data_IF_774919653591
#
_entry.id   IF_774919653591
#
_cell.length_a   1.000
_cell.length_b   1.000
_cell.length_c   1.000
_cell.angle_alpha   90.00
_cell.angle_beta   90.00
_cell.angle_gamma   90.00
#
_symmetry.space_group_name_H-M   'P 1'
#
loop_
_entity.id
_entity.type
_entity.pdbx_description
1 polymer ?
#
# COMPACT_ATOMS: atom_id res chain seq x y z
N UNK A 1 -46.78 23.60 52.51
CA UNK A 1 -45.69 23.24 51.50
C UNK A 1 -45.04 24.09 51.26
N UNK A 2 -43.74 24.81 51.41
CA UNK A 2 -42.95 25.63 50.88
C UNK A 2 -42.64 26.01 49.43
N UNK A 3 -42.93 27.01 48.75
CA UNK A 3 -42.29 27.14 47.07
C UNK A 3 -41.36 26.36 47.11
N UNK A 4 -40.01 26.13 47.85
CA UNK A 4 -38.66 25.96 47.60
C UNK A 4 -38.98 23.79 47.41
N UNK A 5 -39.97 23.48 47.97
CA UNK A 5 -40.35 22.18 48.57
C UNK A 5 -40.79 21.94 46.55
N UNK A 6 -41.94 22.58 45.74
CA UNK A 6 -42.43 22.48 44.30
C UNK A 6 -40.79 23.01 43.69
N UNK A 7 -40.14 23.40 43.95
CA UNK A 7 -38.81 23.70 42.63
C UNK A 7 -38.12 22.43 43.17
N UNK A 8 -37.81 21.78 44.43
CA UNK A 8 -37.23 20.25 44.34
C UNK A 8 -37.81 19.44 43.63
N UNK A 9 -39.09 19.27 44.01
CA UNK A 9 -39.87 18.21 43.25
C UNK A 9 -39.75 18.95 41.70
N UNK A 10 -39.65 19.73 40.88
CA UNK A 10 -39.75 20.15 39.50
C UNK A 10 -38.36 19.91 38.76
N UNK A 11 -37.56 20.47 39.91
CA UNK A 11 -36.19 19.90 39.54
C UNK A 11 -35.62 18.33 39.21
N UNK A 12 -35.89 17.44 40.58
CA UNK A 12 -36.12 16.17 40.53
C UNK A 12 -36.65 15.43 39.11
N UNK A 13 -37.89 15.62 39.23
CA UNK A 13 -38.51 15.23 37.81
C UNK A 13 -37.77 15.60 36.23
N UNK A 14 -37.18 16.71 36.26
CA UNK A 14 -36.14 17.08 35.06
C UNK A 14 -35.19 16.57 35.30
N UNK A 15 -34.67 16.27 36.23
CA UNK A 15 -33.43 14.86 36.07
C UNK A 15 -33.96 14.29 35.84
N UNK A 16 -34.70 12.88 36.30
CA UNK A 16 -35.40 11.87 36.19
C UNK A 16 -35.67 11.74 34.48
N UNK A 17 -36.21 12.51 33.78
CA UNK A 17 -36.34 13.01 32.48
C UNK A 17 -35.01 12.53 31.63
N UNK A 18 -34.03 13.63 31.94
CA UNK A 18 -32.99 13.71 31.44
C UNK A 18 -32.28 12.39 31.98
N UNK A 19 -32.19 11.56 32.93
CA UNK A 19 -31.43 10.28 32.79
C UNK A 19 -32.05 9.33 31.93
N UNK A 20 -33.32 9.30 31.75
CA UNK A 20 -34.06 8.11 31.08
C UNK A 20 -33.75 8.68 29.61
N UNK A 21 -33.88 9.70 29.20
CA UNK A 21 -33.51 10.00 27.60
C UNK A 21 -32.33 9.74 27.66
N UNK A 22 -31.09 10.15 28.63
CA UNK A 22 -29.48 10.13 28.21
C UNK A 22 -29.09 8.36 28.48
N UNK A 23 -29.88 7.70 29.11
CA UNK A 23 -29.73 6.06 29.08
C UNK A 23 -30.57 5.24 27.75
N UNK A 24 -31.67 6.01 27.26
CA UNK A 24 -32.00 5.81 25.67
C UNK A 24 -31.10 6.17 24.51
N UNK A 25 -30.71 7.15 24.73
CA UNK A 25 -29.98 7.64 23.56
C UNK A 25 -28.04 7.14 23.82
N UNK A 26 -28.11 7.10 25.11
CA UNK A 26 -26.82 5.86 24.53
C UNK A 26 -26.59 4.65 24.35
N UNK A 27 -27.92 4.05 24.70
CA UNK A 27 -28.13 2.64 24.25
C UNK A 27 -27.98 2.39 22.43
N UNK A 28 -28.64 3.64 22.02
CA UNK A 28 -28.45 3.71 20.46
C UNK A 28 -27.04 4.10 20.04
N UNK A 29 -26.72 5.26 20.78
CA UNK A 29 -24.77 5.40 20.17
C UNK A 29 -24.26 4.33 20.28
N UNK A 30 -23.86 3.57 21.41
CA UNK A 30 -23.64 2.28 20.96
C UNK A 30 -23.82 1.06 20.78
N UNK A 31 -25.55 1.01 20.11
CA UNK A 31 -25.75 0.35 18.62
C UNK A 31 -24.92 0.85 17.41
N UNK A 32 -25.51 2.37 17.27
CA UNK A 32 -24.72 2.77 16.12
C UNK A 32 -22.98 2.57 15.63
N UNK A 33 -22.57 2.19 16.66
CA UNK A 33 -20.97 2.57 17.05
C UNK A 33 -20.58 0.96 16.73
N UNK A 34 -21.10 0.36 17.18
CA UNK A 34 -20.77 -1.08 16.80
C UNK A 34 -21.11 -1.29 15.48
N UNK A 35 -22.22 -1.01 14.81
CA UNK A 35 -22.58 -1.10 13.36
C UNK A 35 -21.37 -0.39 12.45
N UNK A 36 -21.03 0.98 12.79
CA UNK A 36 -19.50 1.42 12.42
C UNK A 36 -18.56 0.52 12.58
N UNK A 37 -18.17 0.41 13.48
CA UNK A 37 -16.96 -0.22 13.60
C UNK A 37 -17.12 -1.96 13.22
N UNK A 38 -18.04 -2.53 13.23
CA UNK A 38 -18.30 -3.94 11.86
C UNK A 38 -18.03 -3.18 10.55
N UNK A 39 -18.73 -2.58 10.35
CA UNK A 39 -18.35 -2.78 9.01
C UNK A 39 -17.06 -1.96 8.60
N UNK A 40 -16.09 -1.21 9.37
CA UNK A 40 -15.04 -0.84 9.25
C UNK A 40 -13.73 -2.24 9.07
N UNK A 41 -14.13 -2.59 10.23
CA UNK A 41 -13.71 -3.93 9.98
C UNK A 41 -13.48 -4.99 8.65
N UNK A 42 -14.95 -5.09 8.47
CA UNK A 42 -15.37 -5.90 7.06
C UNK A 42 -14.70 -5.51 6.09
N UNK A 43 -14.88 -4.14 5.98
CA UNK A 43 -13.83 -3.33 4.82
C UNK A 43 -12.75 -3.19 4.78
N UNK A 44 -11.94 -3.48 5.99
CA UNK A 44 -10.62 -3.80 6.09
C UNK A 44 -10.30 -5.12 5.53
N UNK A 45 -11.17 -6.36 5.80
CA UNK A 45 -10.44 -7.18 5.35
C UNK A 45 -10.87 -7.73 3.76
N UNK A 46 -11.70 -7.42 3.33
CA UNK A 46 -11.93 -7.55 2.16
C UNK A 46 -10.95 -6.35 1.06
N UNK A 47 -10.51 -5.52 2.02
CA UNK A 47 -9.07 -4.71 0.90
C UNK A 47 -7.73 -5.35 1.28
N UNK A 48 -7.88 -5.97 2.59
CA UNK A 48 -6.65 -6.73 2.74
C UNK A 48 -6.82 -8.45 1.99
N UNK A 49 -8.12 -9.09 1.96
CA UNK A 49 -7.84 -10.52 1.22
C UNK A 49 -7.81 -9.52 -0.30
N UNK A 50 -8.22 -8.53 -0.85
CA UNK A 50 -7.93 -8.13 -2.36
C UNK A 50 -6.60 -7.85 -2.45
N UNK A 51 -5.75 -7.77 -1.45
CA UNK A 51 -4.14 -6.67 -1.08
C UNK A 51 -3.41 -8.54 -0.87
N UNK A 52 -4.00 -8.96 -0.45
CA UNK A 52 -3.29 -10.35 -0.10
C UNK A 52 -2.71 -11.47 -1.40
N UNK A 53 -3.96 -11.25 -2.44
CA UNK A 53 -3.74 -11.85 -4.04
C UNK A 53 -3.35 -11.07 -4.87
N UNK A 54 -2.97 -9.80 -4.99
CA UNK A 54 -2.22 -8.53 -5.57
C UNK A 54 -0.60 -8.86 -5.39
N UNK A 55 -0.07 -9.21 -6.97
CA UNK A 55 1.83 -8.55 -6.94
C UNK A 55 1.85 -7.14 -7.11
N UNK A 56 2.81 -6.69 -6.43
CA UNK A 56 3.48 -5.59 -6.56
C UNK A 56 4.82 -5.18 -6.77
N UNK A 57 5.06 -4.82 -8.20
CA UNK A 57 6.74 -4.74 -8.13
C UNK A 57 6.98 -3.19 -7.79
N UNK A 58 8.22 -3.10 -7.67
CA UNK A 58 9.09 -1.89 -7.78
C UNK A 58 10.40 -2.16 -8.03
N UNK A 59 10.82 -0.79 -8.13
CA UNK A 59 12.57 -0.72 -9.05
C UNK A 59 12.56 0.16 -7.70
N UNK A 60 14.21 -0.14 -7.17
CA UNK A 60 14.27 0.19 -6.07
C UNK A 60 16.30 0.60 -6.46
N UNK A 61 16.93 1.58 -6.10
CA UNK A 61 18.20 1.65 -6.14
C UNK A 61 18.97 1.21 -5.27
N UNK A 62 20.08 0.59 -5.11
CA UNK A 62 20.74 0.52 -4.54
C UNK A 62 22.38 0.93 -4.55
N UNK A 63 22.70 2.25 -3.73
CA UNK A 63 23.96 2.52 -3.90
C UNK A 63 24.97 1.75 -3.56
N UNK A 64 26.28 1.82 -4.51
CA UNK A 64 27.49 1.00 -3.28
C UNK A 64 28.26 1.25 -2.87
N UNK A 65 29.56 0.67 -2.37
CA UNK A 65 30.83 1.35 -2.50
C UNK A 65 31.71 2.13 -3.93
N UNK A 66 32.41 2.78 -3.51
CA UNK A 66 33.17 3.44 -4.80
C UNK A 66 34.22 2.63 -5.13
N UNK A 67 33.90 2.17 -6.44
CA UNK A 67 34.54 1.39 -7.96
C UNK A 67 33.14 0.23 -7.58
N UNK A 68 32.23 -0.11 -6.67
CA UNK A 68 31.20 -1.21 -7.51
C UNK A 68 30.90 -0.28 -8.15
N UNK A 69 29.75 -1.02 -9.18
CA UNK A 69 28.27 -0.97 -9.44
C UNK A 69 27.47 -0.97 -8.97
N UNK A 70 26.67 0.19 -8.86
CA UNK A 70 25.31 0.35 -8.20
C UNK A 70 24.31 -0.76 -8.93
N UNK A 71 22.85 -0.86 -8.18
CA UNK A 71 22.50 -2.17 -8.27
C UNK A 71 20.53 -1.59 -8.55
N UNK A 72 20.20 -1.82 -10.04
CA UNK A 72 18.97 -1.99 -9.63
C UNK A 72 18.09 -3.16 -9.06
N UNK A 73 17.57 -2.95 -8.06
CA UNK A 73 16.83 -4.01 -7.51
C UNK A 73 15.28 -4.27 -7.52
N UNK A 74 14.78 -5.06 -7.95
CA UNK A 74 13.25 -5.57 -8.88
C UNK A 74 12.50 -6.26 -7.41
N UNK A 75 11.81 -5.49 -7.12
CA UNK A 75 11.29 -6.21 -5.26
C UNK A 75 9.68 -6.52 -5.38
N UNK A 76 9.48 -7.78 -5.01
CA UNK A 76 7.55 -7.87 -5.00
C UNK A 76 7.39 -7.10 -3.44
N UNK A 77 7.35 -5.91 -3.28
CA UNK A 77 6.24 -5.30 -2.30
C UNK A 77 5.06 -6.11 -1.96
N UNK A 78 4.28 -6.54 -2.78
CA UNK A 78 2.91 -7.31 -3.04
C UNK A 78 2.90 -8.56 -2.10
N UNK A 79 1.82 -8.97 -1.56
CA UNK A 79 1.75 -10.09 -1.35
C UNK A 79 1.36 -11.62 -1.87
N UNK A 80 1.42 -11.41 -3.59
CA UNK A 80 1.13 -12.13 -4.23
C UNK A 80 2.57 -12.58 -4.94
N UNK A 81 2.41 -14.11 -5.84
CA UNK A 81 3.75 -14.22 -6.53
C UNK A 81 3.78 -13.58 -7.79
N UNK A 82 4.09 -12.63 -8.26
CA UNK A 82 4.53 -12.37 -9.49
C UNK A 82 5.17 -13.14 -10.45
N UNK A 83 4.55 -13.32 -11.48
CA UNK A 83 5.51 -14.13 -12.90
C UNK A 83 5.88 -13.00 -13.81
N UNK A 84 6.52 -14.00 -14.50
CA UNK A 84 7.01 -13.17 -15.72
C UNK A 84 7.59 -11.57 -15.61
N UNK A 85 8.45 -11.78 -14.96
CA UNK A 85 8.69 -9.98 -14.54
C UNK A 85 9.42 -9.73 -15.38
N UNK A 86 9.41 -8.19 -16.14
CA UNK A 86 10.02 -7.51 -16.98
C UNK A 86 10.12 -6.25 -16.89
N UNK A 87 11.13 -5.70 -17.26
CA UNK A 87 11.38 -4.19 -17.53
C UNK A 87 12.23 -3.84 -18.50
N UNK A 88 12.05 -2.46 -18.95
CA UNK A 88 12.55 -1.63 -19.64
C UNK A 88 12.54 -0.20 -19.18
N UNK A 89 13.85 0.80 -19.55
CA UNK A 89 14.54 1.56 -18.96
C UNK A 89 13.85 2.99 -20.76
N UNK A 90 12.88 3.34 -20.41
CA UNK A 90 11.95 4.81 -21.85
C UNK A 90 12.59 5.39 -22.16
N UNK A 91 13.35 6.42 -21.36
CA UNK A 91 13.43 7.34 -21.77
C UNK A 91 15.70 7.50 -21.65
N UNK A 92 15.68 6.05 -22.33
CA UNK A 92 17.47 6.02 -22.17
C UNK A 92 18.01 6.33 -24.25
N UNK A 93 17.26 7.17 -24.74
CA UNK A 93 17.89 6.96 -26.34
C UNK A 93 19.18 6.79 -26.41
N UNK A 94 20.26 6.96 -25.70
CA UNK A 94 21.28 7.59 -25.71
C UNK A 94 22.37 6.46 -25.07
N UNK A 95 21.79 5.38 -25.07
CA UNK A 95 22.19 4.21 -23.82
C UNK A 95 23.24 4.79 -22.88
N UNK A 96 22.73 5.74 -22.18
CA UNK A 96 23.62 6.02 -21.15
C UNK A 96 23.70 5.19 -19.44
N UNK A 97 22.81 4.06 -19.69
CA UNK A 97 22.69 3.18 -18.36
C UNK A 97 23.16 1.50 -19.29
N UNK A 98 23.77 1.03 -19.12
CA UNK A 98 23.98 -0.38 -19.19
C UNK A 98 24.04 -1.40 -18.13
N UNK A 99 23.30 -2.15 -18.42
CA UNK A 99 22.71 -3.46 -17.26
C UNK A 99 24.02 -4.47 -17.56
N UNK A 100 24.47 -5.04 -16.63
CA UNK A 100 25.21 -6.24 -16.69
C UNK A 100 24.06 -7.38 -15.96
N UNK A 101 23.54 -7.88 -17.17
CA UNK A 101 22.68 -9.11 -17.08
C UNK A 101 22.89 -9.66 -19.07
N UNK A 102 22.71 -11.38 -18.34
CA UNK A 102 22.54 -12.06 -19.54
C UNK A 102 21.63 -11.96 -20.53
N UNK A 103 21.70 -11.70 -22.14
CA UNK A 103 20.04 -11.60 -22.74
C UNK A 103 18.81 -12.42 -22.77
N UNK A 104 19.25 -13.57 -21.89
CA UNK A 104 17.99 -14.02 -21.67
C UNK A 104 17.79 -14.23 -20.19
N UNK A 105 18.17 -12.87 -19.40
CA UNK A 105 17.75 -12.91 -18.50
C UNK A 105 16.48 -12.18 -17.86
N UNK A 106 15.32 -11.73 -18.88
CA UNK A 106 14.51 -11.38 -18.70
C UNK A 106 13.79 -11.89 -19.58
N UNK A 107 12.08 -12.51 -19.30
CA UNK A 107 11.42 -12.14 -17.81
C UNK A 107 12.10 -12.96 -16.96
N UNK A 108 12.01 -12.75 -16.03
CA UNK A 108 12.40 -13.23 -14.44
C UNK A 108 11.40 -13.97 -14.33
N UNK A 109 11.26 -15.20 -13.99
CA UNK A 109 9.94 -16.29 -13.73
C UNK A 109 9.65 -16.51 -13.20
N UNK A 110 9.49 -16.46 -11.62
CA UNK A 110 8.81 -16.00 -10.68
C UNK A 110 9.40 -15.85 -9.23
N UNK A 111 8.65 -14.44 -9.12
CA UNK A 111 8.77 -13.52 -8.15
C UNK A 111 7.92 -13.79 -6.84
N UNK A 112 8.46 -13.95 -5.61
CA UNK A 112 7.69 -14.41 -4.25
C UNK A 112 7.41 -13.08 -3.89
N UNK A 113 6.45 -12.97 -2.94
CA UNK A 113 6.68 -12.12 -2.24
C UNK A 113 7.63 -11.89 -1.19
N UNK A 114 8.50 -10.44 -1.41
CA UNK A 114 9.21 -9.93 -0.52
C UNK A 114 10.64 -10.42 -1.16
N UNK A 115 10.27 -11.19 -2.12
CA UNK A 115 11.42 -11.80 -2.59
C UNK A 115 11.99 -10.38 -3.68
N UNK A 116 13.57 -10.48 -4.36
CA UNK A 116 13.83 -9.47 -5.13
C UNK A 116 14.74 -10.05 -6.03
N UNK A 117 15.22 -9.63 -7.34
CA UNK A 117 16.41 -10.12 -8.18
C UNK A 117 16.85 -8.66 -8.10
N UNK A 118 18.49 -8.81 -8.61
CA UNK A 118 19.21 -7.22 -8.71
C UNK A 118 19.79 -7.55 -10.01
N UNK A 119 19.93 -6.26 -10.49
CA UNK A 119 20.64 -6.24 -11.87
C UNK A 119 21.71 -5.27 -11.99
N UNK A 120 23.11 -5.15 -11.88
CA UNK A 120 24.06 -4.07 -11.93
C UNK A 120 23.83 -3.33 -13.01
N UNK A 121 24.42 -2.06 -12.85
CA UNK A 121 24.68 -0.87 -13.61
C UNK A 121 25.34 -0.19 -13.57
N UNK A 122 25.96 0.05 -15.30
CA UNK A 122 26.64 1.25 -15.06
C UNK A 122 26.17 2.47 -15.83
N UNK A 123 26.27 3.95 -15.69
CA UNK A 123 26.52 5.16 -15.40
C UNK A 123 27.02 5.79 -16.63
N UNK A 124 27.24 5.76 -18.28
CA UNK A 124 27.84 6.62 -19.09
C UNK A 124 27.98 8.13 -19.01
N UNK A 125 26.66 8.65 -19.11
CA UNK A 125 26.81 9.89 -18.50
C UNK A 125 25.29 9.96 -17.61
N UNK A 126 26.03 11.34 -16.86
CA UNK A 126 24.83 11.37 -15.37
C UNK A 126 23.59 11.92 -16.18
N UNK A 127 22.63 11.36 -15.91
CA UNK A 127 21.10 11.82 -15.64
C UNK A 127 20.71 11.39 -14.69
N UNK A 128 19.82 12.77 -13.83
CA UNK A 128 19.45 12.67 -12.69
C UNK A 128 18.12 11.92 -12.63
N UNK A 129 17.32 11.27 -13.82
CA UNK A 129 16.43 10.74 -13.43
C UNK A 129 16.12 9.84 -14.32
N UNK A 130 15.59 8.23 -14.35
CA UNK A 130 15.24 7.58 -15.44
C UNK A 130 14.32 6.59 -15.25
N UNK A 131 13.13 6.56 -16.43
CA UNK A 131 11.15 6.04 -16.42
C UNK A 131 11.86 4.86 -16.98
N UNK A 132 11.43 3.71 -15.83
CA UNK A 132 11.58 2.11 -15.86
C UNK A 132 10.17 2.04 -16.24
N UNK A 133 9.57 1.56 -16.85
CA UNK A 133 8.42 0.10 -17.25
C UNK A 133 9.04 -1.09 -16.53
N UNK A 134 8.43 -1.48 -15.85
CA UNK A 134 7.99 -2.86 -15.03
C UNK A 134 6.74 -3.52 -15.62
N UNK A 135 6.68 -4.95 -16.03
CA UNK A 135 5.43 -5.24 -16.34
C UNK A 135 5.68 -6.65 -15.91
N UNK A 136 4.35 -7.44 -15.16
CA UNK A 136 4.30 -8.64 -14.65
C UNK A 136 3.01 -9.51 -15.06
N UNK A 137 2.93 -10.81 -14.67
CA UNK A 137 1.42 -11.30 -14.53
C UNK A 137 1.42 -11.65 -13.29
N UNK A 138 -0.01 -11.48 -12.54
CA UNK A 138 -0.13 -12.16 -11.25
C UNK A 138 -1.54 -12.97 -11.24
N UNK A 139 -2.07 -14.02 -10.23
CA UNK A 139 -3.13 -15.10 -9.84
C UNK A 139 -4.07 -13.99 -10.26
N UNK A 140 -4.27 -13.01 -10.59
CA UNK A 140 -5.56 -12.44 -10.93
C UNK A 140 -5.48 -11.45 -12.20
N UNK A 141 -4.53 -10.84 -12.90
CA UNK A 141 -4.42 -10.39 -13.93
C UNK A 141 -3.00 -10.43 -14.46
N UNK A 142 -2.75 -10.84 -15.86
CA UNK A 142 -1.99 -11.03 -16.67
C UNK A 142 -1.96 -9.29 -17.80
N UNK A 143 -0.68 -9.25 -17.86
CA UNK A 143 0.09 -7.94 -18.34
C UNK A 143 -0.22 -6.86 -17.49
N UNK A 144 0.13 -6.67 -16.22
CA UNK A 144 0.17 -5.86 -15.07
C UNK A 144 1.43 -5.32 -15.61
N UNK A 145 1.15 -3.43 -15.57
CA UNK A 145 2.51 -3.06 -15.72
C UNK A 145 2.29 -1.44 -14.52
N UNK A 146 3.51 -0.89 -14.47
CA UNK A 146 3.55 0.52 -13.69
C UNK A 146 4.93 0.84 -14.70
N UNK A 147 4.80 2.31 -14.14
CA UNK A 147 5.78 2.90 -14.12
C UNK A 147 6.60 4.08 -13.68
N UNK A 148 7.50 3.54 -12.92
CA UNK A 148 8.00 4.46 -12.06
C UNK A 148 9.47 5.07 -12.40
N UNK A 149 9.99 6.75 -11.66
CA UNK A 149 10.83 7.34 -12.26
C UNK A 149 11.82 7.32 -11.00
N UNK A 150 13.05 6.72 -11.31
CA UNK A 150 14.02 6.41 -10.57
C UNK A 150 15.03 7.53 -10.20
N UNK A 151 15.82 7.45 -9.10
CA UNK A 151 17.50 8.49 -9.16
C UNK A 151 18.51 7.52 -9.06
N UNK A 152 18.97 7.40 -10.23
CA UNK A 152 20.13 6.67 -10.61
C UNK A 152 21.86 6.77 -10.01
#
# INVERSE_FOLDING_TARGET
MEISDWISLGSFIIAALALIYSWYTGRKIHKLDLIIKKKEIEKRRTEEEEESQKASIECNVIKTSKGEMNILKIYNKGQAKAYNVNFAILDDPEENISLNMPDNYLPYPILLPQQSFEVRYILFRRRPHFTIKIEWDDDFKKGRNQTQIIDL
#
